data_IF_162226021412
#
_entry.id   IF_162226021412
#
_cell.length_a   1.000
_cell.length_b   1.000
_cell.length_c   1.000
_cell.angle_alpha   90.00
_cell.angle_beta   90.00
_cell.angle_gamma   90.00
#
_symmetry.space_group_name_H-M   'P 1'
#
loop_
_entity.id
_entity.type
_entity.pdbx_description
1 polymer ?
#
# COMPACT_ATOMS: atom_id res chain seq x y z
N UNK A 1 18.24 -13.74 2.11
CA UNK A 1 19.15 -12.40 2.24
C UNK A 1 18.52 -11.43 1.10
N UNK A 2 19.17 -12.07 0.14
CA UNK A 2 18.59 -10.85 -1.44
C UNK A 2 16.97 -10.91 -1.30
N UNK A 3 16.42 -11.87 -1.31
CA UNK A 3 15.02 -12.39 -1.68
C UNK A 3 14.11 -11.41 -0.28
N UNK A 4 14.59 -11.19 0.84
CA UNK A 4 13.93 -10.47 1.58
C UNK A 4 14.36 -8.55 1.34
N UNK A 5 15.19 -8.45 0.85
CA UNK A 5 15.73 -7.00 0.68
C UNK A 5 14.72 -6.61 -0.57
N UNK A 6 14.60 -7.66 -1.99
CA UNK A 6 13.60 -7.17 -2.69
C UNK A 6 12.51 -7.54 -2.52
N UNK A 7 12.03 -7.99 -1.77
CA UNK A 7 10.24 -7.66 -0.97
C UNK A 7 10.52 -6.87 -0.57
N UNK A 8 11.09 -6.66 0.67
CA UNK A 8 11.27 -5.45 0.93
C UNK A 8 11.21 -4.01 0.10
N UNK A 9 11.80 -3.79 -1.26
CA UNK A 9 11.90 -2.42 -1.67
C UNK A 9 10.69 -2.21 -2.60
N UNK A 10 10.18 -3.86 -2.79
CA UNK A 10 9.05 -3.96 -3.46
C UNK A 10 7.43 -3.61 -2.70
N UNK A 11 7.59 -4.32 -1.57
CA UNK A 11 6.43 -3.64 -0.77
C UNK A 11 6.31 -1.74 0.22
N UNK A 12 7.85 -1.69 -0.18
CA UNK A 12 7.87 0.11 0.17
C UNK A 12 7.15 0.65 -0.81
N UNK A 13 7.64 0.40 -2.09
CA UNK A 13 7.03 0.72 -3.20
C UNK A 13 5.58 0.75 -3.31
N UNK A 14 5.15 -0.72 -3.54
CA UNK A 14 3.19 -0.54 -3.27
C UNK A 14 2.99 0.22 -2.33
N UNK A 15 3.31 0.25 -1.14
CA UNK A 15 3.04 0.58 -0.22
C UNK A 15 3.10 2.25 -0.19
N UNK A 16 4.13 3.17 -0.78
CA UNK A 16 4.24 4.26 -1.05
C UNK A 16 3.28 4.83 -1.64
N UNK A 17 2.90 3.94 -2.95
CA UNK A 17 2.38 4.37 -4.38
C UNK A 17 0.96 3.87 -3.59
N UNK A 18 0.20 3.21 -2.62
CA UNK A 18 -1.42 3.34 -2.22
C UNK A 18 -0.84 4.38 -1.83
N UNK A 19 -0.10 4.75 -0.76
CA UNK A 19 -0.61 6.53 0.21
C UNK A 19 -0.79 7.57 -0.75
N UNK A 20 0.19 7.66 -1.48
CA UNK A 20 0.10 8.72 -2.65
C UNK A 20 -0.87 8.83 -3.19
N UNK A 21 -1.81 7.90 -3.60
CA UNK A 21 -3.96 7.58 -4.22
C UNK A 21 -4.75 8.27 -2.82
N UNK A 22 -3.86 7.80 -2.04
CA UNK A 22 -4.91 8.29 -1.07
C UNK A 22 -5.07 9.39 -0.72
N UNK A 23 -3.85 9.66 -0.72
CA UNK A 23 -3.64 11.59 -0.27
C UNK A 23 -4.06 12.80 -1.44
N UNK A 24 -3.81 11.83 -2.46
CA UNK A 24 -4.50 12.74 -3.16
C UNK A 24 -5.83 12.58 -3.53
N UNK A 25 -6.70 11.84 -2.86
CA UNK A 25 -7.96 11.76 -2.95
C UNK A 25 -8.55 12.35 -1.70
N UNK A 26 -7.48 12.58 -0.52
CA UNK A 26 -7.83 13.27 0.94
C UNK A 26 -8.14 14.50 0.16
N UNK A 27 -6.77 14.90 -0.78
CA UNK A 27 -6.71 16.51 -0.75
C UNK A 27 -8.08 17.12 -1.81
N UNK A 28 -8.35 15.81 -2.80
CA UNK A 28 -9.45 16.32 -3.65
C UNK A 28 -10.76 16.34 -2.80
N UNK A 29 -10.97 15.90 -1.74
CA UNK A 29 -12.35 15.90 -0.94
C UNK A 29 -11.89 17.13 0.29
N UNK A 30 -10.81 16.96 0.29
CA UNK A 30 -10.83 18.64 1.45
C UNK A 30 -10.90 19.67 0.78
N UNK A 31 -9.94 19.71 -0.10
CA UNK A 31 -9.99 21.23 -1.35
C UNK A 31 -11.21 21.70 -2.15
N UNK A 32 -11.55 20.63 -2.37
CA UNK A 32 -13.15 20.45 -3.47
C UNK A 32 -12.56 21.08 -4.83
N UNK A 33 -11.29 20.82 -5.18
CA UNK A 33 -11.12 22.07 -6.43
C UNK A 33 -12.50 22.01 -7.39
N UNK A 34 -13.30 20.90 -7.73
CA UNK A 34 -14.42 20.47 -8.53
C UNK A 34 -15.86 20.57 -7.91
N UNK A 35 -16.15 21.10 -6.54
CA UNK A 35 -17.13 20.57 -6.01
C UNK A 35 -17.44 19.31 -5.82
N UNK A 36 -18.97 18.79 -5.81
CA UNK A 36 -19.80 17.70 -5.89
C UNK A 36 -18.65 16.82 -6.83
N UNK A 37 -17.76 17.20 -7.89
CA UNK A 37 -17.65 16.22 -8.65
C UNK A 37 -16.12 15.43 -7.85
N UNK A 38 -15.30 16.35 -6.93
CA UNK A 38 -14.43 16.15 -6.33
C UNK A 38 -14.93 14.59 -5.32
N UNK A 39 -16.23 14.93 -4.68
CA UNK A 39 -16.49 13.58 -3.97
C UNK A 39 -16.85 12.58 -4.99
N UNK A 40 -17.05 12.56 -6.16
CA UNK A 40 -17.04 10.99 -7.23
C UNK A 40 -15.80 10.72 -7.55
N UNK A 41 -14.74 11.70 -7.45
CA UNK A 41 -13.44 11.29 -7.89
C UNK A 41 -12.82 10.81 -6.93
N UNK A 42 -12.68 10.89 -5.60
CA UNK A 42 -12.41 10.85 -4.07
C UNK A 42 -12.97 9.08 -4.29
N UNK A 43 -14.33 8.78 -4.03
CA UNK A 43 -15.26 7.46 -4.08
C UNK A 43 -15.09 6.44 -5.13
N UNK A 44 -13.75 7.32 -6.43
CA UNK A 44 -13.11 6.19 -7.22
C UNK A 44 -11.73 6.22 -6.97
N UNK A 45 -11.19 6.90 -6.54
CA UNK A 45 -9.40 7.07 -5.80
C UNK A 45 -9.09 6.29 -4.67
N UNK A 46 -10.49 6.00 -3.55
CA UNK A 46 -10.13 5.34 -2.47
C UNK A 46 -10.10 3.72 -2.73
N UNK A 47 -11.04 2.87 -3.54
CA UNK A 47 -10.48 1.76 -4.05
C UNK A 47 -9.58 1.57 -4.84
N UNK A 48 -9.05 2.20 -5.90
CA UNK A 48 -8.01 2.39 -6.15
C UNK A 48 -6.72 2.26 -5.81
N UNK A 49 -6.98 3.07 -4.55
CA UNK A 49 -5.57 3.10 -3.40
C UNK A 49 -5.16 1.95 -2.74
N UNK A 50 -6.41 1.12 -2.88
CA UNK A 50 -6.49 -0.06 -2.12
C UNK A 50 -6.09 -1.10 -3.04
N UNK A 51 -6.03 -1.12 -3.88
CA UNK A 51 -5.09 -2.13 -4.82
C UNK A 51 -4.00 -2.68 -4.59
N UNK A 52 -2.67 -1.44 -4.86
CA UNK A 52 -1.28 -1.49 -4.14
C UNK A 52 -1.32 -1.61 -2.74
N UNK A 53 -2.48 -1.24 -1.85
CA UNK A 53 -1.95 -1.59 -0.29
C UNK A 53 -2.39 -3.01 0.03
N UNK A 54 -3.33 -4.01 -0.77
CA UNK A 54 -3.71 -4.79 -0.39
C UNK A 54 -2.35 -5.84 -1.17
N UNK A 55 -1.65 -5.65 -1.74
CA UNK A 55 -0.71 -6.28 -2.36
C UNK A 55 0.66 -6.27 -1.65
N UNK A 56 0.68 -4.71 -1.30
CA UNK A 56 1.60 -4.72 -0.65
C UNK A 56 1.39 -5.03 1.49
N UNK A 57 0.20 -5.19 1.51
CA UNK A 57 0.09 -6.42 2.96
C UNK A 57 0.01 -7.62 2.39
N UNK A 58 -0.01 -8.18 1.37
CA UNK A 58 0.50 -9.67 1.01
C UNK A 58 1.67 -9.64 1.30
N UNK A 59 2.20 -8.76 0.44
CA UNK A 59 3.87 -8.79 1.01
C UNK A 59 4.56 -8.83 1.92
N UNK A 60 4.06 -8.06 2.77
CA UNK A 60 4.40 -8.06 4.23
C UNK A 60 3.76 -9.36 5.14
N UNK A 61 2.87 -10.18 4.46
CA UNK A 61 2.67 -11.18 5.06
C UNK A 61 3.30 -12.28 4.99
N UNK A 62 3.92 -12.27 3.56
CA UNK A 62 4.97 -13.40 2.99
C UNK A 62 6.13 -13.26 3.96
N UNK A 63 6.88 -11.84 4.38
CA UNK A 63 7.66 -11.44 4.59
C UNK A 63 7.76 -11.38 5.87
N UNK A 64 6.33 -11.71 6.92
CA UNK A 64 6.44 -11.93 8.18
C UNK A 64 6.69 -13.72 8.36
N UNK A 65 6.21 -14.40 7.59
CA UNK A 65 6.29 -16.17 7.24
C UNK A 65 7.42 -16.25 7.44
N UNK A 66 8.22 -16.04 5.97
CA UNK A 66 9.94 -16.08 6.18
C UNK A 66 10.57 -15.83 7.44
N UNK A 67 10.35 -14.35 7.93
CA UNK A 67 11.20 -14.43 9.38
C UNK A 67 10.62 -15.16 9.85
N UNK A 68 9.65 -15.67 10.03
CA UNK A 68 9.33 -16.98 11.30
C UNK A 68 10.04 -17.85 11.17
N UNK A 69 10.08 -18.93 9.83
CA UNK A 69 10.59 -19.78 9.56
C UNK A 69 11.86 -19.68 9.34
N UNK A 70 12.41 -18.75 9.50
CA UNK A 70 14.37 -18.52 9.40
C UNK A 70 14.61 -18.89 11.01
N UNK A 71 13.74 -17.73 11.93
CA UNK A 71 13.66 -18.39 13.64
C UNK A 71 14.09 -19.24 14.17
N UNK A 72 12.89 -20.61 13.19
CA UNK A 72 13.00 -21.88 13.95
C UNK A 72 14.28 -23.12 13.32
N UNK A 73 14.60 -22.40 12.44
CA UNK A 73 15.39 -23.38 12.32
C UNK A 73 17.02 -23.27 12.64
N UNK A 74 16.94 -22.10 13.65
CA UNK A 74 18.23 -22.10 14.58
C UNK A 74 17.88 -21.90 15.72
N UNK A 75 17.19 -22.52 16.53
CA UNK A 75 16.89 -23.14 17.89
C UNK A 75 17.50 -24.75 17.81
#
# INVERSE_FOLDING_TARGET
MVELETMQREYRKLMLSGLLILLVAFALLIFAPFGRLSLLIGLVLFPVALVPLELARRTAHRMALLALSEGDGKA
#
